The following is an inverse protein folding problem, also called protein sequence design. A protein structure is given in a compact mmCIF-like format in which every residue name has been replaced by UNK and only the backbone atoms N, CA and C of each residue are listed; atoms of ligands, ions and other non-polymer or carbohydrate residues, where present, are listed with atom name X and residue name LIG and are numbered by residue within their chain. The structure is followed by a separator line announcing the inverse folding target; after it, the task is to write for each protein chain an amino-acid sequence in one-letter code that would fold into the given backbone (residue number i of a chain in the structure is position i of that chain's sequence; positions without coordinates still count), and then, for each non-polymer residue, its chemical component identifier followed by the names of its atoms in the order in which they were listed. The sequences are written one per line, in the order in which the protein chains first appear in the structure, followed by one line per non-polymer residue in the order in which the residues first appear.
data_IF_627517199381
#
_entry.id   IF_627517199381
#
_cell.length_a   1.000
_cell.length_b   1.000
_cell.length_c   1.000
_cell.angle_alpha   90.00
_cell.angle_beta   90.00
_cell.angle_gamma   90.00
#
_symmetry.space_group_name_H-M   'P 1'
#
loop_
_entity.id
_entity.type
_entity.pdbx_description
1 polymer ?
#
# COMPACT_ATOMS: atom_id res chain seq x y z
N UNK A 1 9.59 11.63 -13.85
CA UNK A 1 9.77 10.60 -13.57
C UNK A 1 10.84 9.51 -13.63
N UNK A 2 11.47 9.51 -12.58
CA UNK A 2 12.62 8.36 -12.10
C UNK A 2 11.93 6.79 -13.14
N UNK A 3 12.74 6.55 -14.15
CA UNK A 3 12.17 5.14 -14.36
C UNK A 3 11.99 3.69 -13.49
N UNK A 4 11.12 3.06 -13.58
CA UNK A 4 10.75 2.23 -12.61
C UNK A 4 11.98 1.39 -12.70
N UNK A 5 12.89 0.70 -11.38
CA UNK A 5 13.55 -0.29 -11.33
C UNK A 5 13.58 -1.07 -11.09
N UNK A 6 13.54 -2.26 -12.06
CA UNK A 6 12.88 -3.82 -12.36
C UNK A 6 14.32 -4.61 -11.05
N UNK A 7 15.22 -3.87 -10.79
CA UNK A 7 16.21 -4.75 -9.70
C UNK A 7 16.42 -3.79 -8.35
N UNK A 8 15.91 -4.76 -7.50
CA UNK A 8 16.45 -4.30 -6.20
C UNK A 8 18.11 -4.04 -6.13
N UNK A 9 18.85 -3.39 -5.42
CA UNK A 9 19.71 -3.50 -4.73
C UNK A 9 19.88 -4.07 -3.35
N UNK A 10 20.73 -5.33 -3.52
CA UNK A 10 20.36 -6.01 -1.97
C UNK A 10 21.37 -5.13 -0.92
N UNK A 11 20.63 -4.49 0.51
CA UNK A 11 21.03 -4.07 1.51
C UNK A 11 22.61 -4.70 2.17
N UNK A 12 22.33 -6.35 2.20
CA UNK A 12 23.42 -7.11 2.82
C UNK A 12 23.73 -7.00 4.25
N UNK A 13 22.33 -6.61 4.74
CA UNK A 13 22.36 -6.26 6.42
C UNK A 13 21.30 -7.50 7.16
N UNK A 14 22.11 -8.13 8.02
CA UNK A 14 21.26 -8.83 8.52
C UNK A 14 21.77 -8.84 10.09
N UNK A 15 20.73 -9.14 10.99
CA UNK A 15 20.62 -8.55 12.01
C UNK A 15 19.77 -9.93 13.08
N UNK A 16 20.38 -10.53 14.19
CA UNK A 16 19.60 -11.69 15.12
C UNK A 16 19.23 -10.70 16.27
N UNK A 17 18.46 -11.26 16.83
CA UNK A 17 17.76 -10.46 18.07
C UNK A 17 17.18 -12.01 19.05
N UNK A 18 17.43 -12.34 20.00
CA UNK A 18 17.87 -13.38 20.79
C UNK A 18 16.30 -13.57 21.62
N UNK A 19 15.72 -14.64 21.70
CA UNK A 19 13.75 -14.88 21.85
C UNK A 19 14.34 -15.15 23.77
N UNK A 20 13.17 -14.82 24.51
CA UNK A 20 13.27 -15.04 25.86
C UNK A 20 12.76 -16.64 26.45
N UNK A 21 12.67 -17.50 25.05
CA UNK A 21 11.82 -18.71 25.68
C UNK A 21 13.58 -19.49 24.43
N UNK A 22 14.64 -19.21 24.56
CA UNK A 22 15.87 -19.84 23.70
C UNK A 22 15.75 -19.59 21.98
N UNK A 23 16.35 -19.91 21.49
CA UNK A 23 16.37 -19.68 19.58
C UNK A 23 16.62 -18.07 19.46
N UNK A 24 16.58 -17.52 18.39
CA UNK A 24 16.99 -16.36 18.20
C UNK A 24 15.74 -16.07 16.49
N UNK A 25 15.66 -14.40 16.25
CA UNK A 25 14.95 -14.26 14.98
C UNK A 25 16.07 -13.69 14.25
N UNK A 26 16.20 -13.90 13.18
CA UNK A 26 17.35 -13.30 12.48
C UNK A 26 15.94 -12.67 11.44
N UNK A 27 16.55 -11.39 10.85
CA UNK A 27 15.76 -10.26 10.12
C UNK A 27 16.91 -9.79 9.13
N UNK A 28 16.80 -10.46 7.94
CA UNK A 28 17.61 -9.79 6.64
C UNK A 28 16.74 -8.03 6.12
N UNK A 29 17.29 -7.39 5.99
CA UNK A 29 16.66 -6.33 6.29
C UNK A 29 17.05 -5.88 4.04
N UNK A 30 15.56 -5.06 3.45
CA UNK A 30 15.76 -4.85 2.27
C UNK A 30 14.89 -3.19 1.91
N UNK A 31 15.14 -2.72 0.55
CA UNK A 31 15.14 -1.55 0.72
C UNK A 31 13.53 -1.20 1.05
N UNK A 32 13.51 -0.41 1.03
CA UNK A 32 11.58 0.27 1.51
C UNK A 32 11.37 1.39 1.02
N UNK A 33 12.13 1.30 -0.20
CA UNK A 33 11.55 2.67 -0.96
C UNK A 33 10.18 2.11 -1.57
N UNK A 34 9.17 3.17 -1.72
CA UNK A 34 7.89 2.81 -2.56
C UNK A 34 8.11 2.03 -3.86
N UNK A 35 9.09 1.71 -4.82
CA UNK A 35 9.48 1.14 -5.97
C UNK A 35 9.74 -0.58 -5.46
N UNK A 36 10.13 -0.64 -4.31
CA UNK A 36 10.54 -1.96 -3.72
C UNK A 36 9.16 -2.21 -3.07
N UNK A 37 8.68 -1.56 -2.05
CA UNK A 37 7.25 -1.89 -1.26
C UNK A 37 6.34 -2.57 -1.96
N UNK A 38 5.91 -1.37 -3.57
CA UNK A 38 4.81 -1.31 -3.89
C UNK A 38 4.69 -2.54 -4.32
N UNK A 39 5.67 -3.65 -5.21
CA UNK A 39 5.04 -4.58 -6.03
C UNK A 39 5.35 -5.46 -5.29
N UNK A 40 5.91 -5.61 -4.31
CA UNK A 40 5.84 -6.83 -2.89
C UNK A 40 4.72 -6.48 -2.27
N UNK A 41 4.00 -5.86 -1.75
CA UNK A 41 2.79 -5.97 -0.89
C UNK A 41 1.66 -5.87 -1.88
N UNK A 42 1.58 -5.11 -3.46
CA UNK A 42 1.04 -6.02 -4.51
C UNK A 42 0.77 -7.46 -4.77
N UNK A 43 1.56 -8.11 -4.98
CA UNK A 43 2.19 -9.62 -5.00
C UNK A 43 1.38 -10.37 -4.15
N UNK A 44 1.45 -9.74 -2.68
CA UNK A 44 1.44 -10.38 -1.39
C UNK A 44 -0.36 -10.44 -1.12
N UNK A 45 -1.00 -9.18 -1.53
CA UNK A 45 -2.47 -8.93 -1.29
C UNK A 45 -2.89 -8.89 -2.16
N UNK A 46 -2.89 -8.66 -4.02
CA UNK A 46 -3.53 -9.75 -4.94
C UNK A 46 -3.63 -10.51 -5.28
N UNK A 47 -2.38 -11.20 -5.47
CA UNK A 47 -1.70 -12.39 -5.98
C UNK A 47 -1.97 -13.55 -4.46
N UNK A 48 -1.37 -13.04 -3.62
CA UNK A 48 -0.92 -14.47 -2.89
C UNK A 48 -2.07 -14.19 -1.41
N UNK A 49 -2.94 -13.48 -1.57
CA UNK A 49 -4.00 -13.10 -0.31
C UNK A 49 -3.95 -14.35 0.76
N UNK A 50 -4.18 -15.43 -0.44
CA UNK A 50 -4.89 -16.88 0.37
C UNK A 50 -4.08 -17.48 1.26
N UNK A 51 -2.72 -16.90 1.25
CA UNK A 51 -1.41 -17.98 1.76
C UNK A 51 -0.91 -17.00 2.74
N UNK A 52 -1.06 -15.97 3.06
CA UNK A 52 -0.47 -15.04 4.06
C UNK A 52 -1.22 -14.68 5.24
N UNK A 53 -1.31 -14.13 6.33
CA UNK A 53 -1.33 -13.50 7.17
C UNK A 53 -1.16 -12.29 7.47
N UNK A 54 -1.97 -11.32 8.50
CA UNK A 54 -1.54 -9.69 8.86
C UNK A 54 -1.67 -10.25 10.65
N UNK A 55 -0.47 -9.71 10.55
CA UNK A 55 -0.40 -9.47 12.23
C UNK A 55 -0.08 -7.87 12.54
N UNK A 56 -0.34 -7.56 14.03
CA UNK A 56 0.28 -6.37 14.79
C UNK A 56 0.21 -6.95 15.99
N UNK A 57 1.89 -7.18 16.25
CA UNK A 57 2.24 -7.53 17.25
C UNK A 57 3.38 -6.67 18.17
N UNK A 58 2.53 -6.37 19.19
CA UNK A 58 3.07 -5.62 20.46
C UNK A 58 3.20 -6.60 21.86
N UNK A 59 4.23 -5.92 22.86
CA UNK A 59 4.43 -6.63 23.50
C UNK A 59 2.95 -6.40 25.00
N UNK A 60 2.39 -7.10 25.06
CA UNK A 60 1.04 -7.17 25.72
C UNK A 60 0.18 -7.16 24.54
N UNK A 61 0.02 -7.29 23.74
CA UNK A 61 -1.11 -7.49 22.91
C UNK A 61 -0.50 -8.36 20.93
N UNK A 62 -1.63 -8.66 20.77
CA UNK A 62 -1.58 -9.66 19.43
C UNK A 62 -2.65 -9.13 19.19
N UNK A 63 -2.84 -8.84 17.10
CA UNK A 63 -4.34 -8.86 16.55
C UNK A 63 -3.88 -9.64 15.32
N UNK A 64 -4.23 -10.53 14.97
CA UNK A 64 -3.67 -11.46 13.68
C UNK A 64 -5.00 -11.45 12.84
N UNK A 65 -5.16 -10.99 11.25
CA UNK A 65 -6.28 -11.06 10.53
C UNK A 65 -5.73 -12.04 9.36
N UNK A 66 -6.64 -12.36 9.00
CA UNK A 66 -6.57 -13.90 7.96
C UNK A 66 -7.40 -13.10 6.50
N UNK A 67 -7.17 -13.40 5.16
CA UNK A 67 -7.82 -13.44 4.09
C UNK A 67 -8.85 -14.66 3.92
N UNK A 68 -9.98 -14.15 4.06
CA UNK A 68 -11.38 -15.06 3.83
C UNK A 68 -12.12 -14.86 2.13
N UNK A 69 -11.60 -13.96 1.83
CA UNK A 69 -11.73 -13.89 -0.09
C UNK A 69 -10.47 -12.75 -0.29
N UNK A 70 -10.18 -12.31 -1.48
CA UNK A 70 -9.71 -11.59 -2.30
C UNK A 70 -10.17 -10.21 -1.52
N UNK A 71 -8.95 -9.07 -1.38
CA UNK A 71 -9.81 -8.22 -0.89
C UNK A 71 -10.74 -6.95 -2.37
N UNK A 72 -11.07 -6.64 -1.94
CA UNK A 72 -11.73 -5.38 -2.54
C UNK A 72 -11.15 -4.04 -2.86
N UNK A 73 -10.11 -3.88 -2.79
CA UNK A 73 -9.21 -2.18 -2.80
C UNK A 73 -8.03 -3.16 -2.22
N UNK A 74 -7.04 -2.83 -3.15
CA UNK A 74 -5.52 -2.87 -2.91
C UNK A 74 -4.73 -1.09 -3.68
N UNK A 75 -4.80 -0.16 -2.85
CA UNK A 75 -4.55 0.91 -3.37
C UNK A 75 -3.51 1.82 -2.83
N UNK A 76 -2.86 2.55 -3.17
CA UNK A 76 -2.15 3.66 -2.45
C UNK A 76 -2.88 4.83 -2.91
N UNK A 77 -2.94 5.44 -1.47
CA UNK A 77 -3.68 6.76 -1.36
C UNK A 77 -3.00 8.20 -0.31
N UNK A 78 -2.60 8.88 -0.56
CA UNK A 78 -1.72 9.85 -0.05
C UNK A 78 -0.46 9.38 1.13
N UNK A 79 0.19 8.39 0.53
CA UNK A 79 1.34 7.90 1.15
C UNK A 79 0.71 6.49 1.57
N UNK A 80 -0.27 5.98 2.01
CA UNK A 80 -0.91 4.72 2.47
C UNK A 80 -1.06 3.95 1.86
N UNK A 81 -0.42 2.96 1.45
CA UNK A 81 -1.58 1.36 1.17
C UNK A 81 -2.77 1.22 1.63
N UNK A 82 -3.70 0.85 1.21
CA UNK A 82 -5.16 0.59 1.73
C UNK A 82 -5.43 -0.93 1.24
N UNK A 83 -5.68 -1.78 1.96
CA UNK A 83 -6.02 -2.95 1.98
C UNK A 83 -7.74 -2.97 2.51
N UNK A 84 -8.54 -3.55 1.11
CA UNK A 84 -10.12 -3.50 2.38
C UNK A 84 -10.62 -4.89 1.76
N UNK A 85 -11.08 -4.94 3.12
CA UNK A 85 -11.82 -6.47 2.81
C UNK A 85 -13.44 -6.68 3.10
N UNK A 86 -14.22 -7.12 2.95
CA UNK A 86 -15.05 -7.54 3.63
C UNK A 86 -15.60 -7.02 5.30
N UNK A 87 -15.04 -7.70 6.01
CA UNK A 87 -14.96 -7.71 7.25
C UNK A 87 -13.70 -6.21 8.20
N UNK A 88 -12.74 -6.40 7.32
CA UNK A 88 -11.82 -5.57 8.02
C UNK A 88 -11.14 -4.17 6.70
N UNK A 89 -10.23 -3.51 7.03
CA UNK A 89 -9.44 -3.02 6.14
C UNK A 89 -8.11 -2.66 7.25
N UNK A 90 -6.58 -1.85 6.50
CA UNK A 90 -5.33 -1.96 6.92
C UNK A 90 -5.22 -0.81 5.93
N UNK A 91 -4.13 -0.17 6.93
CA UNK A 91 -3.31 1.23 6.10
C UNK A 91 -1.81 1.06 6.66
N UNK A 92 -0.95 1.05 5.38
CA UNK A 92 0.46 1.14 5.77
C UNK A 92 1.21 1.91 5.07
N UNK A 93 1.56 2.98 5.78
CA UNK A 93 2.44 4.37 5.50
C UNK A 93 3.75 3.69 4.84
N UNK A 94 3.97 3.81 3.30
CA UNK A 94 4.74 3.06 2.41
C UNK A 94 5.20 4.23 1.86
N UNK A 95 5.22 5.54 1.90
CA UNK A 95 5.39 6.69 1.49
C UNK A 95 5.17 7.37 1.76
N UNK A 96 5.36 9.23 1.62
CA UNK A 96 5.16 10.36 2.23
C UNK A 96 3.74 10.74 2.47
N UNK A 97 3.19 10.67 3.47
CA UNK A 97 1.71 11.32 4.11
C UNK A 97 1.60 13.00 3.87
N UNK A 98 1.03 13.33 2.87
CA UNK A 98 0.96 14.85 2.56
C UNK A 98 -0.10 15.46 3.42
N UNK A 99 -0.98 14.73 3.80
CA UNK A 99 -2.24 15.74 4.69
C UNK A 99 -3.45 16.26 3.59
N UNK A 100 -3.68 16.29 2.50
CA UNK A 100 -4.57 16.42 1.74
C UNK A 100 -3.94 17.87 1.10
N UNK A 101 -4.56 18.45 -0.15
CA UNK A 101 -4.12 19.59 -0.62
C UNK A 101 -3.46 20.98 -0.05
N UNK A 102 -3.32 20.59 1.22
CA UNK A 102 -2.80 21.85 1.61
C UNK A 102 -1.48 21.46 2.69
N UNK A 103 -1.12 19.99 2.22
CA UNK A 103 0.05 19.45 2.82
C UNK A 103 0.52 19.28 4.32
N UNK A 104 -1.08 19.64 5.54
CA UNK A 104 -1.17 19.74 6.09
C UNK A 104 -0.05 19.12 7.06
N UNK A 105 0.48 17.70 6.98
CA UNK A 105 1.44 16.78 7.43
C UNK A 105 2.34 17.25 7.50
N UNK A 106 3.34 17.61 8.82
CA UNK A 106 4.42 18.21 8.66
C UNK A 106 5.57 17.21 8.90
N UNK A 107 7.24 17.90 8.33
CA UNK A 107 8.01 16.79 7.71
C UNK A 107 8.08 15.62 8.59
N UNK A 108 8.79 16.31 9.89
CA UNK A 108 9.06 14.93 11.16
C UNK A 108 7.69 14.21 10.94
N UNK A 109 6.25 14.42 11.20
CA UNK A 109 5.62 13.14 11.23
C UNK A 109 5.52 12.84 10.12
N UNK A 110 6.04 13.06 8.15
CA UNK A 110 6.09 12.30 7.47
C UNK A 110 7.00 11.46 7.55
N UNK A 111 7.92 11.51 8.19
CA UNK A 111 9.37 10.74 8.28
C UNK A 111 9.23 9.90 9.44
N UNK A 112 8.38 10.15 10.45
CA UNK A 112 7.52 9.23 11.42
C UNK A 112 7.01 7.78 11.05
N UNK A 113 6.16 8.37 10.41
CA UNK A 113 4.84 7.74 9.94
C UNK A 113 5.19 6.85 9.00
N UNK A 114 5.80 6.88 7.89
CA UNK A 114 6.62 6.22 6.97
C UNK A 114 7.36 5.21 7.63
N UNK A 115 7.15 3.93 6.56
CA UNK A 115 7.81 2.71 6.54
C UNK A 115 9.68 2.91 6.22
N UNK A 116 10.53 2.81 6.85
CA UNK A 116 12.15 3.65 7.17
C UNK A 116 12.69 2.09 7.70
N UNK A 117 12.29 1.16 8.05
CA UNK A 117 12.72 -0.39 7.63
C UNK A 117 11.72 -2.17 7.69
N UNK A 118 12.25 -2.26 6.70
CA UNK A 118 11.16 -3.84 6.43
C UNK A 118 12.60 -4.75 6.16
N UNK A 119 12.23 -5.92 6.75
CA UNK A 119 12.93 -7.07 6.77
C UNK A 119 12.29 -8.44 6.85
N UNK A 120 12.59 -9.17 5.94
CA UNK A 120 12.27 -11.15 5.96
C UNK A 120 12.60 -11.59 6.96
N UNK A 121 11.91 -11.74 8.25
CA UNK A 121 12.26 -12.84 9.34
C UNK A 121 11.83 -14.60 9.14
N UNK A 122 13.09 -14.80 10.04
CA UNK A 122 12.83 -16.16 10.43
C UNK A 122 13.10 -16.31 11.50
N UNK A 123 12.04 -17.26 12.34
CA UNK A 123 12.54 -17.28 13.94
C UNK A 123 13.23 -19.01 13.92
N UNK A 124 13.89 -18.93 14.60
CA UNK A 124 14.59 -20.03 14.70
C UNK A 124 14.88 -20.93 16.46
N UNK A 125 14.27 -21.77 16.35
CA UNK A 125 14.36 -22.57 17.99
C UNK A 125 15.50 -22.68 18.77
N UNK A 126 15.67 -23.40 20.01
CA UNK A 126 16.78 -23.26 20.64
C UNK A 126 18.22 -24.05 20.25
N UNK A 127 17.48 -24.93 18.69
CA UNK A 127 18.66 -26.01 18.18
C UNK A 127 18.58 -25.33 16.57
N UNK A 128 18.58 -24.34 16.63
CA UNK A 128 18.80 -23.30 15.84
C UNK A 128 18.15 -24.01 14.49
N UNK A 129 17.22 -24.68 15.03
CA UNK A 129 16.18 -24.98 13.26
C UNK A 129 14.78 -23.42 12.99
N UNK A 130 14.98 -23.16 12.16
CA UNK A 130 13.52 -21.75 11.72
C UNK A 130 12.35 -23.20 11.26
N UNK A 131 11.38 -22.01 12.12
CA UNK A 131 10.05 -22.62 13.01
C UNK A 131 8.63 -21.25 12.57
N UNK A 132 9.33 -20.38 11.67
CA UNK A 132 8.52 -19.24 11.09
C UNK A 132 9.12 -18.46 9.96
N UNK A 133 8.11 -17.88 9.35
CA UNK A 133 8.94 -17.19 8.25
C UNK A 133 7.83 -15.92 8.43
N UNK A 134 8.46 -15.18 7.92
CA UNK A 134 7.06 -13.22 7.45
C UNK A 134 8.29 -12.41 7.12
N UNK A 135 7.23 -11.00 7.02
CA UNK A 135 7.96 -9.51 7.24
C UNK A 135 7.38 -8.73 7.89
N UNK A 136 8.41 -7.93 8.49
CA UNK A 136 8.79 -7.14 9.67
C UNK A 136 8.48 -5.57 8.71
N UNK A 137 7.58 -4.73 9.19
CA UNK A 137 7.76 -3.21 8.90
C UNK A 137 7.45 -2.57 9.81
N UNK A 138 8.86 -1.60 9.91
CA UNK A 138 8.99 -0.36 11.30
C UNK A 138 8.61 1.12 10.59
N UNK A 139 8.40 2.19 11.25
CA UNK A 139 8.55 3.36 11.19
C UNK A 139 9.44 4.18 11.08
N UNK A 140 9.38 5.57 10.97
CA UNK A 140 10.99 6.37 10.98
C UNK A 140 11.22 6.67 12.78
N UNK A 141 10.27 6.21 13.86
CA UNK A 141 10.47 6.16 15.37
C UNK A 141 11.05 4.33 15.73
N UNK A 142 11.20 3.58 14.46
CA UNK A 142 11.33 2.42 15.31
C UNK A 142 9.97 0.95 15.80
N UNK A 143 8.87 2.15 15.51
CA UNK A 143 7.74 1.51 15.91
C UNK A 143 7.34 0.05 14.81
N UNK A 144 7.22 -1.01 15.47
CA UNK A 144 6.61 -2.15 14.75
C UNK A 144 5.09 -1.45 13.97
N UNK A 145 5.39 -1.67 13.03
CA UNK A 145 3.48 -0.83 12.17
C UNK A 145 2.80 -2.28 11.82
N UNK A 146 3.63 -3.19 11.36
CA UNK A 146 2.79 -4.65 10.79
C UNK A 146 3.71 -5.78 10.65
N UNK A 147 3.24 -6.67 10.53
CA UNK A 147 3.60 -8.09 10.10
C UNK A 147 2.56 -8.90 9.16
N UNK A 148 3.83 -9.55 8.09
CA UNK A 148 3.07 -10.28 7.45
C UNK A 148 3.39 -12.06 7.62
N UNK A 149 2.70 -13.01 8.25
CA UNK A 149 3.04 -14.22 8.52
C UNK A 149 2.87 -14.88 6.95
N UNK A 150 4.02 -15.51 6.52
CA UNK A 150 3.67 -16.23 5.54
C UNK A 150 3.88 -17.88 5.43
N UNK A 151 3.57 -18.54 4.86
CA UNK A 151 3.37 -19.71 4.30
C UNK A 151 4.35 -20.29 5.65
N UNK A 152 3.86 -21.12 6.62
CA UNK A 152 4.74 -22.25 7.63
C UNK A 152 4.48 -23.90 7.32
N UNK A 153 5.66 -24.22 6.83
CA UNK A 153 6.32 -25.60 6.78
C UNK A 153 5.37 -26.40 7.99
N UNK A 154 5.67 -26.17 9.22
CA UNK A 154 5.28 -26.42 10.12
C UNK A 154 3.62 -26.79 10.63
N UNK A 155 2.99 -25.89 9.92
CA UNK A 155 1.76 -26.01 10.51
C UNK A 155 0.73 -25.96 9.52
N UNK A 156 -0.74 -26.60 9.46
CA UNK A 156 -1.53 -27.14 8.94
C UNK A 156 -3.22 -26.70 9.04
N UNK A 157 -3.42 -25.78 8.76
CA UNK A 157 -4.77 -25.05 9.34
C UNK A 157 -4.52 -24.36 10.63
N UNK A 158 -5.03 -24.67 11.64
CA UNK A 158 -4.51 -24.13 12.82
C UNK A 158 -3.51 -25.27 13.52
N UNK A 159 -3.38 -26.27 13.04
CA UNK A 159 -2.50 -27.97 13.96
C UNK A 159 -1.20 -27.47 13.84
N UNK A 160 -0.20 -27.78 14.65
CA UNK A 160 0.78 -27.70 14.73
C UNK A 160 1.36 -29.24 13.93
N UNK A 161 2.17 -29.39 12.71
CA UNK A 161 2.70 -30.69 11.74
C UNK A 161 3.75 -31.26 12.89
N UNK A 162 4.24 -32.46 13.33
CA UNK A 162 5.12 -33.02 14.26
C UNK A 162 6.12 -32.77 13.11
N UNK A 163 7.46 -32.43 14.30
CA UNK A 163 9.00 -31.41 13.65
C UNK A 163 9.23 -32.57 13.09
N UNK A 164 9.16 -33.69 12.67
CA UNK A 164 9.39 -34.51 11.26
C UNK A 164 8.81 -34.57 10.32
N UNK A 165 8.01 -33.82 10.17
CA UNK A 165 7.19 -33.87 9.00
C UNK A 165 6.51 -32.59 8.24
N UNK A 166 7.55 -31.97 7.92
CA UNK A 166 7.81 -30.24 7.38
C UNK A 166 6.74 -30.69 6.02
N UNK A 167 6.36 -29.55 5.60
CA UNK A 167 5.81 -29.51 4.43
C UNK A 167 6.62 -28.52 3.79
N UNK A 168 7.61 -28.52 2.90
CA UNK A 168 8.74 -27.75 2.49
C UNK A 168 8.16 -27.25 1.39
N UNK A 169 6.86 -27.61 0.44
CA UNK A 169 6.54 -26.88 -0.65
C UNK A 169 5.90 -25.40 0.05
N UNK A 170 5.22 -25.48 0.89
CA UNK A 170 5.27 -23.88 1.65
C UNK A 170 5.80 -22.82 1.61
N UNK A 171 7.47 -23.03 1.64
CA UNK A 171 8.29 -22.53 1.25
C UNK A 171 8.43 -21.24 0.19
N UNK A 172 7.95 -22.43 -1.00
CA UNK A 172 8.02 -21.60 -2.35
C UNK A 172 8.03 -19.60 -2.78
N UNK A 173 6.80 -19.38 -1.90
CA UNK A 173 6.54 -18.00 -2.09
C UNK A 173 7.66 -17.40 -0.95
N UNK A 174 8.01 -17.78 0.17
CA UNK A 174 9.05 -17.16 0.86
C UNK A 174 10.62 -16.52 0.06
N UNK A 175 10.71 -18.20 -0.77
CA UNK A 175 12.14 -18.30 -1.52
C UNK A 175 11.70 -17.58 -2.72
N UNK A 176 10.88 -17.24 -3.32
CA UNK A 176 11.04 -16.23 -4.45
C UNK A 176 11.31 -14.91 -4.46
N UNK A 177 10.09 -14.78 -3.13
CA UNK A 177 10.28 -12.90 -2.46
C UNK A 177 11.33 -12.70 -2.11
N UNK A 178 12.35 -13.87 -1.55
CA UNK A 178 13.33 -13.36 -0.95
C UNK A 178 14.44 -12.99 -2.29
N UNK A 179 14.57 -14.25 -3.41
CA UNK A 179 15.18 -13.81 -4.23
C UNK A 179 15.13 -12.12 -5.07
N UNK A 180 13.84 -11.71 -5.02
CA UNK A 180 13.88 -10.79 -5.89
C UNK A 180 14.05 -9.78 -5.20
N UNK A 181 13.05 -9.54 -3.50
CA UNK A 181 13.48 -8.30 -3.25
C UNK A 181 14.80 -8.55 -1.67
N UNK A 182 15.19 -9.40 -1.51
CA UNK A 182 16.11 -9.20 -0.54
C UNK A 182 17.75 -9.47 -1.26
N UNK A 183 17.66 -10.34 -2.36
CA UNK A 183 19.12 -11.02 -2.95
C UNK A 183 19.20 -10.16 -4.14
N UNK A 184 17.96 -9.55 -4.75
CA UNK A 184 18.21 -9.23 -6.44
C UNK A 184 18.70 -10.34 -7.13
N UNK A 185 18.52 -11.67 -6.80
CA UNK A 185 18.54 -12.23 -8.33
C UNK A 185 18.01 -12.28 -9.02
N UNK A 186 16.51 -12.43 -8.92
CA UNK A 186 15.06 -12.11 -9.98
C UNK A 186 14.62 -10.38 -9.83
N UNK A 187 14.22 -9.84 -10.89
CA UNK A 187 13.66 -8.77 -11.20
C UNK A 187 12.41 -8.94 -11.05
N UNK A 188 11.65 -7.57 -10.39
CA UNK A 188 10.38 -7.16 -10.14
C UNK A 188 10.12 -7.74 -11.01
N UNK A 189 8.68 -8.42 -10.61
CA UNK A 189 7.98 -9.16 -11.74
C UNK A 189 6.66 -7.96 -12.26
N UNK A 190 7.02 -6.72 -12.65
CA UNK A 190 5.99 -5.74 -13.24
C UNK A 190 7.01 -4.96 -14.20
N UNK A 191 6.24 -4.17 -14.64
CA UNK A 191 6.77 -3.12 -16.03
C UNK A 191 6.85 -1.94 -15.50
N UNK A 192 5.80 -1.53 -14.44
CA UNK A 192 5.76 -0.49 -13.98
C UNK A 192 4.92 -0.55 -12.37
N UNK A 193 5.56 0.23 -12.03
CA UNK A 193 5.15 0.29 -10.21
C UNK A 193 3.26 -0.21 -10.30
N UNK A 194 2.97 -0.97 -9.58
CA UNK A 194 1.74 -2.07 -9.69
C UNK A 194 0.70 -0.60 -9.18
N UNK A 195 0.92 0.28 -7.69
CA UNK A 195 0.35 0.81 -6.94
C UNK A 195 0.60 2.63 -7.28
N UNK A 196 1.39 2.97 -8.07
CA UNK A 196 1.42 4.78 -8.34
C UNK A 196 1.16 4.49 -10.15
N UNK A 197 0.09 3.55 -10.32
CA UNK A 197 -0.54 3.81 -11.89
C UNK A 197 -1.62 5.56 -11.25
N UNK A 198 -1.25 6.13 -12.63
CA UNK A 198 -2.17 7.49 -12.66
C UNK A 198 -3.60 7.08 -12.22
N UNK A 199 -4.31 7.83 -10.97
CA UNK A 199 -5.96 8.09 -11.13
C UNK A 199 -6.13 9.22 -10.53
N UNK A 200 -7.81 9.18 -11.13
CA UNK A 200 -8.66 10.25 -11.03
C UNK A 200 -10.12 10.18 -9.36
N UNK A 201 -9.67 10.48 -8.64
CA UNK A 201 -10.78 9.98 -7.85
C UNK A 201 -11.77 10.53 -7.23
N UNK A 202 -12.84 10.87 -7.28
CA UNK A 202 -13.93 11.73 -6.63
C UNK A 202 -14.39 10.86 -5.15
N UNK A 203 -14.73 12.05 -4.43
CA UNK A 203 -14.62 12.05 -3.13
C UNK A 203 -16.42 11.52 -3.22
N UNK A 204 -16.92 10.24 -2.02
CA UNK A 204 -18.21 10.12 -1.79
C UNK A 204 -18.30 10.28 -0.42
N UNK A 205 -18.16 10.86 0.41
CA UNK A 205 -18.04 11.20 1.57
C UNK A 205 -19.43 11.09 2.14
N UNK A 206 -20.43 10.45 2.79
CA UNK A 206 -21.46 11.05 3.37
C UNK A 206 -21.77 12.61 4.31
N UNK A 207 -20.44 12.32 5.06
CA UNK A 207 -19.86 13.35 6.26
C UNK A 207 -20.30 15.24 5.35
N UNK A 208 -20.40 14.74 4.22
CA UNK A 208 -20.45 16.64 3.06
C UNK A 208 -21.91 16.18 2.53
N UNK A 209 -22.25 17.03 2.77
CA UNK A 209 -23.63 17.20 1.79
C UNK A 209 -23.62 17.49 0.50
N UNK A 210 -22.28 18.20 0.14
CA UNK A 210 -22.35 18.43 -1.69
C UNK A 210 -21.93 16.99 -2.06
N UNK A 211 -21.39 15.85 -1.79
CA UNK A 211 -20.69 15.19 -2.07
C UNK A 211 -21.64 13.47 -1.71
N UNK A 212 -22.36 13.84 -0.97
CA UNK A 212 -23.65 12.93 -1.42
C UNK A 212 -24.15 12.61 -2.87
N UNK A 213 -24.37 13.89 -3.61
CA UNK A 213 -24.35 13.58 -5.24
C UNK A 213 -23.49 13.52 -5.86
N UNK A 214 -22.18 12.61 -5.49
CA UNK A 214 -21.09 12.25 -6.33
C UNK A 214 -21.32 11.81 -7.59
N UNK A 215 -22.52 10.76 -7.73
CA UNK A 215 -22.31 9.59 -8.79
C UNK A 215 -22.40 10.55 -10.27
N UNK A 216 -22.88 11.22 -10.45
CA UNK A 216 -23.21 12.14 -11.82
C UNK A 216 -21.74 12.47 -11.83
N UNK A 217 -20.62 13.19 -11.20
CA UNK A 217 -19.72 13.61 -11.24
C UNK A 217 -18.80 12.94 -11.58
N UNK A 218 -18.83 11.03 -10.55
CA UNK A 218 -17.98 10.16 -11.40
C UNK A 218 -18.39 9.39 -12.78
N UNK A 219 -19.81 9.43 -13.19
CA UNK A 219 -19.81 8.90 -14.07
C UNK A 219 -19.52 9.67 -15.70
N UNK A 220 -19.54 11.08 -15.07
CA UNK A 220 -19.11 11.95 -16.48
C UNK A 220 -17.39 11.85 -16.62
N UNK A 221 -16.51 12.01 -15.36
CA UNK A 221 -15.32 11.63 -15.68
C UNK A 221 -14.94 10.18 -16.13
N UNK A 222 -15.42 9.57 -15.85
CA UNK A 222 -15.39 8.13 -16.31
C UNK A 222 -15.66 7.79 -17.76
N UNK A 223 -16.90 8.36 -18.23
CA UNK A 223 -17.34 8.21 -19.65
C UNK A 223 -16.31 9.69 -20.61
N UNK A 224 -15.64 10.40 -19.85
CA UNK A 224 -15.11 11.16 -20.41
C UNK A 224 -13.43 10.61 -20.29
N UNK A 225 -13.01 10.04 -19.43
CA UNK A 225 -11.57 9.01 -19.68
C UNK A 225 -11.66 7.84 -20.48
N UNK A 226 -12.85 7.10 -20.62
CA UNK A 226 -12.94 6.46 -21.42
C UNK A 226 -13.08 6.98 -23.18
N UNK A 227 -13.70 8.24 -23.18
CA UNK A 227 -13.80 8.24 -24.49
C UNK A 227 -12.47 8.97 -25.45
N UNK A 228 -11.75 9.65 -24.09
CA UNK A 228 -10.15 10.24 -24.66
C UNK A 228 -9.45 9.00 -24.63
N UNK A 229 -9.58 8.33 -24.28
CA UNK A 229 -8.56 6.69 -24.65
C UNK A 229 -7.29 7.22 -23.77
N UNK A 230 -7.43 7.42 -22.00
CA UNK A 230 -6.62 7.54 -20.73
C UNK A 230 -6.25 6.27 -20.47
N UNK A 231 -4.70 5.89 -19.85
CA UNK A 231 -4.46 5.31 -18.82
C UNK A 231 -4.55 5.70 -18.04
N UNK A 232 -5.67 6.14 -17.43
CA UNK A 232 -5.87 6.63 -15.85
C UNK A 232 -7.21 5.96 -15.03
N UNK A 233 -6.52 5.12 -14.07
CA UNK A 233 -7.97 4.44 -13.31
C UNK A 233 -9.14 5.65 -12.76
N UNK A 234 -10.34 5.65 -12.79
CA UNK A 234 -11.39 6.13 -12.17
C UNK A 234 -11.61 5.75 -11.14
N UNK A 235 -11.68 6.44 -9.86
CA UNK A 235 -12.02 5.56 -8.57
C UNK A 235 -12.77 6.16 -7.58
N UNK A 236 -13.39 5.62 -6.61
CA UNK A 236 -14.16 6.45 -5.43
C UNK A 236 -13.13 6.58 -4.13
N UNK A 237 -13.77 7.03 -3.86
CA UNK A 237 -12.79 8.18 -2.63
C UNK A 237 -13.51 8.63 -1.14
N UNK A 238 -12.93 7.97 -0.17
CA UNK A 238 -13.83 8.42 1.14
C UNK A 238 -13.56 9.67 1.23
N UNK A 239 -13.73 9.91 2.79
CA UNK A 239 -13.21 11.58 2.88
C UNK A 239 -12.06 12.27 2.73
N UNK A 240 -11.97 13.56 1.87
CA UNK A 240 -10.42 13.61 1.87
C UNK A 240 -10.27 15.62 2.23
N UNK A 241 -10.61 14.92 3.30
CA UNK A 241 -10.88 16.30 4.56
C UNK A 241 -10.87 17.69 3.62
N UNK A 242 -10.69 17.93 2.82
CA UNK A 242 -11.69 19.07 2.57
C UNK A 242 -13.28 19.49 2.48
N UNK A 243 -13.37 19.96 4.01
CA UNK A 243 -14.73 20.00 4.17
C UNK A 243 -15.63 20.78 3.49
N UNK A 244 -16.72 20.40 3.38
CA UNK A 244 -17.95 21.43 2.87
C UNK A 244 -17.87 21.69 1.22
N UNK A 245 -16.52 21.57 0.37
CA UNK A 245 -16.51 21.73 -0.68
C UNK A 245 -16.78 20.78 -1.97
N UNK A 246 -17.74 19.87 -1.89
CA UNK A 246 -18.27 18.77 -2.16
C UNK A 246 -18.86 18.89 -3.42
N UNK A 247 -19.08 18.08 -4.57
CA UNK A 247 -18.18 17.01 -5.10
C UNK A 247 -16.54 17.52 -4.93
N UNK A 248 -15.63 16.60 -4.22
CA UNK A 248 -13.80 17.06 -4.60
C UNK A 248 -13.30 15.76 -5.08
N UNK A 249 -12.60 16.10 -6.19
CA UNK A 249 -12.01 15.53 -7.22
C UNK A 249 -10.59 15.61 -7.11
N UNK A 250 -9.93 14.55 -7.00
CA UNK A 250 -8.26 14.36 -7.02
C UNK A 250 -7.70 13.88 -7.58
N UNK A 251 -6.80 14.26 -9.26
CA UNK A 251 -5.78 13.78 -9.81
C UNK A 251 -4.93 13.97 -9.28
N UNK A 252 -4.08 12.11 -9.08
CA UNK A 252 -2.39 11.61 -8.80
C UNK A 252 -1.17 12.38 -9.08
N UNK A 253 -1.61 12.15 -10.82
CA UNK A 253 -0.44 12.48 -11.30
C UNK A 253 0.37 13.78 -11.02
N UNK A 254 0.09 14.75 -11.04
CA UNK A 254 0.09 16.20 -10.35
C UNK A 254 -0.43 16.36 -9.19
N UNK A 255 -1.25 15.80 -8.75
CA UNK A 255 -1.85 16.26 -7.46
C UNK A 255 -2.34 17.09 -6.93
N UNK A 256 -3.26 17.61 -7.95
CA UNK A 256 -4.51 18.64 -8.36
C UNK A 256 -5.29 18.29 -7.85
N UNK A 257 -6.33 19.06 -7.05
CA UNK A 257 -7.60 18.81 -6.25
C UNK A 257 -8.90 19.70 -7.12
N UNK A 258 -9.78 19.33 -7.13
CA UNK A 258 -10.69 20.16 -7.85
C UNK A 258 -11.95 20.60 -6.75
N UNK A 259 -12.78 21.37 -6.28
CA UNK A 259 -13.84 21.32 -5.65
C UNK A 259 -15.08 21.73 -6.17
N UNK A 260 -16.04 21.67 -5.65
CA UNK A 260 -17.55 21.99 -6.37
C UNK A 260 -17.75 21.13 -7.70
N UNK A 261 -17.27 20.08 -7.90
CA UNK A 261 -17.45 19.62 -9.35
C UNK A 261 -18.59 19.21 -9.80
N UNK A 262 -19.28 19.48 -11.00
CA UNK A 262 -20.22 19.13 -11.55
C UNK A 262 -20.33 18.50 -12.76
N UNK A 263 -21.02 17.74 -13.47
CA UNK A 263 -20.74 16.78 -14.01
C UNK A 263 -19.69 17.93 -15.88
N UNK A 264 -20.35 19.02 -16.17
CA UNK A 264 -20.12 19.77 -17.22
C UNK A 264 -18.66 20.06 -16.34
N UNK A 265 -18.37 20.19 -15.55
CA UNK A 265 -16.58 20.58 -15.07
C UNK A 265 -15.90 19.22 -15.47
N UNK A 266 -16.53 18.03 -14.50
CA UNK A 266 -16.22 16.96 -14.72
C UNK A 266 -15.14 16.76 -16.53
N UNK A 267 -16.09 17.11 -17.18
CA UNK A 267 -15.70 16.85 -18.83
C UNK A 267 -14.49 17.50 -19.12
N UNK A 268 -14.98 18.61 -18.38
CA UNK A 268 -13.97 20.01 -19.16
C UNK A 268 -12.68 19.54 -18.14
N UNK A 269 -12.35 18.81 -16.97
CA UNK A 269 -11.29 18.13 -15.99
C UNK A 269 -10.43 17.40 -17.54
N UNK A 270 -11.14 16.52 -17.63
CA UNK A 270 -10.51 15.51 -18.29
C UNK A 270 -10.24 16.00 -19.52
N UNK A 271 -10.89 17.51 -20.81
CA UNK A 271 -10.26 17.69 -21.96
C UNK A 271 -9.18 18.36 -21.55
N UNK A 272 -9.31 19.66 -20.17
CA UNK A 272 -8.13 20.75 -20.24
C UNK A 272 -7.07 19.69 -19.72
N UNK A 273 -7.20 19.30 -18.62
CA UNK A 273 -6.41 19.06 -17.90
C UNK A 273 -5.85 17.54 -17.95
N UNK A 274 -6.18 16.85 -18.30
CA UNK A 274 -5.63 14.96 -18.48
C UNK A 274 -5.35 15.25 -19.73
N UNK A 275 -5.81 15.65 -21.13
CA UNK A 275 -5.36 15.69 -21.97
C UNK A 275 -4.50 16.45 -22.33
N UNK A 276 -4.80 17.80 -22.03
CA UNK A 276 -3.91 18.98 -22.66
C UNK A 276 -3.05 19.86 -21.52
N UNK A 277 -2.77 19.03 -20.44
CA UNK A 277 -1.72 19.39 -19.40
C UNK A 277 -2.49 20.91 -18.30
N UNK A 278 -3.67 21.68 -19.23
CA UNK A 278 -4.17 22.62 -18.51
C UNK A 278 -5.03 22.48 -17.36
N UNK A 279 -4.73 22.86 -16.37
CA UNK A 279 -5.54 23.03 -14.84
C UNK A 279 -6.91 24.00 -14.93
N UNK A 280 -7.83 23.25 -14.51
CA UNK A 280 -9.35 23.78 -14.80
C UNK A 280 -9.25 24.57 -13.30
N UNK A 281 -8.43 26.22 -13.60
CA UNK A 281 -8.62 27.11 -12.24
C UNK A 281 -9.80 27.65 -11.31
N UNK A 282 -10.79 27.77 -12.40
CA UNK A 282 -12.08 28.21 -11.53
C UNK A 282 -12.25 27.29 -10.30
N UNK A 283 -11.80 25.81 -10.75
CA UNK A 283 -11.96 25.14 -9.46
C UNK A 283 -10.85 24.36 -9.29
N UNK A 284 -9.97 24.64 -9.48
CA UNK A 284 -8.99 24.17 -8.27
C UNK A 284 -8.79 24.33 -7.37
N UNK A 285 -8.19 23.67 -5.94
CA UNK A 285 -7.80 24.09 -4.41
C UNK A 285 -6.24 23.06 -4.63
N UNK A 286 -5.78 23.99 -3.76
CA UNK A 286 -6.38 25.18 -2.64
C UNK A 286 -6.25 26.00 -4.44
N UNK A 287 -6.91 27.19 -4.10
CA UNK A 287 -6.88 28.53 -5.01
C UNK A 287 -5.70 28.66 -4.73
N UNK A 288 -5.53 28.82 -6.79
CA UNK A 288 -3.93 29.38 -6.60
C UNK A 288 -3.44 30.87 -6.47
N UNK A 289 -2.54 30.54 -6.28
CA UNK A 289 -2.28 32.46 -5.00
C UNK A 289 -1.85 32.97 -6.60
N UNK A 290 -2.85 34.41 -6.83
CA UNK A 290 -2.85 35.37 -7.63
C UNK A 290 -1.91 36.16 -7.61
#
# INVERSE_FOLDING_TARGET
MSEFNLWVTPLHHTVTEPSPTGGYIEYEDFDCSCDVLSPLLYTLFQDNWHQVGVGHIVQGGVLELEFTAAPKICILYDGYLTVVTEGWHLHLCIEANLGGPHCKTPLELRQQRQVNRAAFYRRFNAEGNPRSWGIDFWNGAGENLMTIFLPNPYVEEENLLPEGKPNLSKLVLYEELRDIYVLGKKPIPFSKNPLKHPYISVCTSSRCLPSQNWKPTFDAIKAAVEKAGLDIEVRTSGCLEVCKLGPVVFYSEDRTWYTRVQPNVAETIVKEHLVQGKKVVTNSYPPESV
#
